data_IF_508084064985
#
_entry.id   IF_508084064985
#
_cell.length_a   1.000
_cell.length_b   1.000
_cell.length_c   1.000
_cell.angle_alpha   90.00
_cell.angle_beta   90.00
_cell.angle_gamma   90.00
#
_symmetry.space_group_name_H-M   'P 1'
#
loop_
_entity.id
_entity.type
_entity.pdbx_description
1 polymer ?
#
# COMPACT_ATOMS: atom_id res chain seq x y z
N UNK A 1 10.58 -27.77 -54.56
CA UNK A 1 11.14 -25.85 -54.38
C UNK A 1 9.85 -25.57 -53.66
N UNK A 2 9.38 -25.00 -53.93
CA UNK A 2 8.28 -24.44 -53.45
C UNK A 2 7.38 -24.86 -52.04
N UNK A 3 7.25 -25.99 -51.82
CA UNK A 3 6.79 -26.56 -50.76
C UNK A 3 8.00 -26.55 -49.67
N UNK A 4 9.38 -26.12 -49.77
CA UNK A 4 10.14 -26.37 -48.60
C UNK A 4 10.50 -24.66 -48.25
N UNK A 5 10.20 -23.75 -49.19
CA UNK A 5 9.55 -22.38 -48.65
C UNK A 5 8.70 -22.25 -48.20
N UNK A 6 7.67 -22.55 -48.44
CA UNK A 6 6.12 -22.27 -47.78
C UNK A 6 6.57 -22.86 -46.00
N UNK A 7 6.70 -24.29 -46.04
CA UNK A 7 6.75 -24.51 -44.81
C UNK A 7 7.85 -24.20 -44.04
N UNK A 8 9.04 -23.21 -44.40
CA UNK A 8 9.91 -22.65 -43.74
C UNK A 8 9.49 -21.08 -43.40
N UNK A 9 8.87 -20.83 -44.12
CA UNK A 9 7.92 -19.39 -43.74
C UNK A 9 6.92 -19.32 -43.07
N UNK A 10 6.08 -20.62 -43.16
CA UNK A 10 5.28 -21.10 -41.97
C UNK A 10 5.75 -21.01 -40.55
N UNK A 11 6.73 -21.94 -40.38
CA UNK A 11 7.12 -22.39 -39.37
C UNK A 11 7.90 -20.58 -38.74
N UNK A 12 8.67 -19.94 -39.46
CA UNK A 12 9.12 -18.58 -39.25
C UNK A 12 8.05 -17.63 -38.47
N UNK A 13 6.72 -17.47 -39.46
CA UNK A 13 5.44 -16.70 -39.10
C UNK A 13 4.90 -17.36 -37.59
N UNK A 14 4.75 -18.24 -37.49
CA UNK A 14 4.39 -18.98 -36.59
C UNK A 14 5.18 -19.13 -35.31
N UNK A 15 6.09 -19.03 -35.30
CA UNK A 15 7.02 -18.99 -34.23
C UNK A 15 7.83 -17.61 -33.65
N UNK A 16 7.55 -17.17 -34.85
CA UNK A 16 7.68 -14.99 -34.16
C UNK A 16 6.43 -14.70 -33.88
N UNK A 17 4.94 -15.13 -34.80
CA UNK A 17 3.60 -14.59 -33.89
C UNK A 17 3.63 -15.15 -32.61
N UNK A 18 3.87 -16.42 -32.47
CA UNK A 18 3.74 -17.22 -30.97
C UNK A 18 4.29 -16.43 -30.19
N UNK A 19 5.79 -15.93 -30.30
CA UNK A 19 6.97 -15.51 -28.86
C UNK A 19 6.56 -14.42 -29.03
N UNK A 20 6.22 -13.18 -29.73
CA UNK A 20 6.44 -12.16 -29.57
C UNK A 20 4.77 -11.61 -29.18
N UNK A 21 3.60 -12.49 -29.41
CA UNK A 21 2.38 -12.38 -29.05
C UNK A 21 2.46 -13.36 -27.31
N UNK A 22 3.07 -13.85 -26.92
CA UNK A 22 2.98 -14.83 -25.50
C UNK A 22 4.04 -13.84 -24.62
N UNK A 23 5.10 -13.33 -25.27
CA UNK A 23 6.03 -12.56 -24.10
C UNK A 23 5.57 -10.95 -24.26
N UNK A 24 4.44 -10.28 -25.26
CA UNK A 24 4.00 -9.19 -24.96
C UNK A 24 2.70 -9.14 -24.65
N UNK A 25 2.06 -10.57 -24.30
CA UNK A 25 0.89 -10.46 -23.47
C UNK A 25 1.59 -10.73 -21.88
N UNK A 26 2.31 -11.78 -21.69
CA UNK A 26 2.89 -12.17 -20.55
C UNK A 26 3.32 -10.65 -19.88
N UNK A 27 4.65 -10.04 -20.05
CA UNK A 27 5.31 -9.35 -19.68
C UNK A 27 3.89 -7.74 -19.67
N UNK A 28 3.15 -7.39 -20.24
CA UNK A 28 2.63 -6.56 -20.30
C UNK A 28 1.30 -6.86 -19.17
N UNK A 29 0.96 -7.83 -18.53
CA UNK A 29 -0.34 -8.55 -18.23
C UNK A 29 0.14 -8.96 -17.36
N UNK A 30 1.65 -9.58 -16.60
CA UNK A 30 2.28 -9.48 -15.34
C UNK A 30 2.61 -8.12 -14.53
N UNK A 31 3.08 -7.23 -15.72
CA UNK A 31 3.69 -6.15 -15.33
C UNK A 31 2.85 -5.11 -15.00
N UNK A 32 1.31 -5.22 -15.45
CA UNK A 32 0.31 -4.22 -15.03
C UNK A 32 -0.29 -4.89 -13.87
N UNK A 33 -0.68 -6.28 -13.88
CA UNK A 33 -1.24 -6.64 -12.77
C UNK A 33 -0.64 -6.20 -11.14
N UNK A 34 0.62 -7.17 -11.62
CA UNK A 34 1.93 -6.77 -10.14
C UNK A 34 1.63 -5.33 -10.04
N UNK A 35 2.13 -4.42 -11.01
CA UNK A 35 2.50 -3.20 -10.36
C UNK A 35 1.27 -2.34 -10.05
N UNK A 36 -0.17 -2.36 -10.56
CA UNK A 36 -1.56 -2.30 -9.73
C UNK A 36 -1.57 -2.66 -8.47
N UNK A 37 -1.47 -3.88 -8.50
CA UNK A 37 -2.20 -4.76 -7.38
C UNK A 37 -1.40 -4.37 -5.82
N UNK A 38 -0.04 -4.64 -6.38
CA UNK A 38 1.27 -4.10 -5.14
C UNK A 38 1.09 -2.40 -5.23
N UNK A 39 1.18 -1.77 -5.59
CA UNK A 39 1.17 0.09 -5.47
C UNK A 39 -0.29 0.26 -5.01
N UNK A 40 -1.58 -0.57 -5.35
CA UNK A 40 -3.10 0.25 -4.43
C UNK A 40 -2.98 -1.06 -3.56
N UNK A 41 -2.56 -1.86 -2.94
CA UNK A 41 -2.50 -2.83 -1.76
C UNK A 41 -1.56 -2.86 -0.81
N UNK A 42 -0.48 -1.89 -1.39
CA UNK A 42 0.57 -0.95 -0.14
C UNK A 42 0.19 -0.13 0.33
N UNK A 43 -0.10 0.96 -0.61
CA UNK A 43 -0.43 2.30 -0.80
C UNK A 43 -1.30 2.39 0.21
N UNK A 44 -2.58 1.74 -0.20
CA UNK A 44 -3.69 1.50 0.66
C UNK A 44 -3.98 1.03 2.16
N UNK A 45 -3.08 0.19 2.12
CA UNK A 45 -2.96 -0.67 3.60
C UNK A 45 -2.03 -0.18 4.56
N UNK A 46 -0.70 0.31 3.40
CA UNK A 46 -0.09 1.61 4.98
C UNK A 46 -0.90 2.74 5.13
N UNK A 47 -1.57 3.44 4.33
CA UNK A 47 -1.83 4.55 4.37
C UNK A 47 -2.88 4.91 5.08
N UNK A 48 -3.93 3.68 5.22
CA UNK A 48 -4.87 3.22 6.49
C UNK A 48 -4.03 2.45 7.88
N UNK A 49 -3.62 1.69 7.74
CA UNK A 49 -3.42 1.42 9.39
C UNK A 49 -2.22 2.88 9.48
N UNK A 50 -0.84 3.37 8.78
CA UNK A 50 -0.84 4.23 9.81
C UNK A 50 -2.09 5.83 10.46
N UNK A 51 -2.45 5.89 9.39
CA UNK A 51 -3.62 7.08 9.63
C UNK A 51 -4.53 6.50 10.95
N UNK A 52 -4.84 5.34 10.42
CA UNK A 52 -5.77 4.85 12.05
C UNK A 52 -4.79 4.29 12.88
N UNK A 53 -3.34 3.92 13.25
CA UNK A 53 -3.04 3.86 14.55
C UNK A 53 -2.26 4.74 14.94
N UNK A 54 -1.87 6.16 14.14
CA UNK A 54 -1.50 7.26 14.63
C UNK A 54 -2.50 7.94 15.45
N UNK A 55 -3.62 8.34 14.52
CA UNK A 55 -4.98 9.17 15.01
C UNK A 55 -5.52 8.47 16.32
N UNK A 56 -5.69 7.49 16.96
CA UNK A 56 -5.70 6.38 17.38
C UNK A 56 -4.93 6.59 18.86
N UNK A 57 -4.07 6.39 18.84
CA UNK A 57 -2.57 6.38 19.50
C UNK A 57 -2.54 7.38 20.22
N UNK A 58 -2.55 8.88 19.38
CA UNK A 58 -2.21 10.38 19.67
C UNK A 58 -3.54 10.85 20.58
N UNK A 59 -5.19 10.56 19.94
CA UNK A 59 -6.57 10.70 20.18
C UNK A 59 -6.12 10.23 22.22
N UNK A 60 -5.97 8.78 22.10
CA UNK A 60 -6.17 7.93 23.43
C UNK A 60 -4.89 8.36 24.26
N UNK A 61 -3.77 8.86 23.94
CA UNK A 61 -2.82 9.52 24.81
C UNK A 61 -2.88 10.77 25.15
N UNK A 62 -3.09 11.88 24.33
CA UNK A 62 -3.77 13.24 24.83
C UNK A 62 -5.20 13.47 25.78
N UNK A 63 -6.28 12.54 25.29
CA UNK A 63 -7.33 12.43 26.18
C UNK A 63 -7.04 12.02 27.82
N UNK A 64 -6.18 11.33 27.53
CA UNK A 64 -5.34 10.41 29.41
C UNK A 64 -4.46 11.49 30.07
N UNK A 65 -4.04 12.28 29.22
CA UNK A 65 -3.13 13.18 30.24
C UNK A 65 -3.79 14.53 30.36
N UNK A 66 -4.69 15.14 29.54
CA UNK A 66 -5.30 16.08 29.50
C UNK A 66 -6.35 15.99 30.84
N UNK A 67 -7.38 14.62 30.93
CA UNK A 67 -8.02 14.71 32.20
C UNK A 67 -7.45 14.12 33.12
N UNK A 68 -6.27 13.87 33.36
CA UNK A 68 -5.33 14.31 34.41
C UNK A 68 -4.87 15.13 34.97
N UNK A 69 -4.85 16.36 33.86
CA UNK A 69 -4.05 17.35 34.49
C UNK A 69 -4.86 18.95 34.37
N UNK A 70 -5.87 18.21 33.98
CA UNK A 70 -7.60 19.28 34.53
C UNK A 70 -8.14 18.87 35.84
N UNK A 71 -7.97 17.70 36.59
CA UNK A 71 -8.35 17.09 37.65
C UNK A 71 -7.34 17.52 38.80
N UNK A 72 -6.49 18.08 38.69
CA UNK A 72 -5.74 18.73 40.21
C UNK A 72 -5.37 20.24 39.46
N UNK A 73 -5.76 20.71 39.15
CA UNK A 73 -6.23 22.51 39.15
C UNK A 73 -6.96 23.11 39.90
N UNK A 74 -7.74 22.65 39.95
CA UNK A 74 -8.78 22.81 40.98
C UNK A 74 -9.22 22.47 42.24
N UNK A 75 -8.23 21.85 43.05
CA UNK A 75 -8.02 21.89 44.04
C UNK A 75 -6.79 23.17 44.65
N UNK A 76 -7.48 24.04 45.29
CA UNK A 76 -6.87 25.18 45.96
C UNK A 76 -6.48 24.76 47.08
N UNK A 77 -5.22 24.53 47.65
CA UNK A 77 -4.56 23.87 48.58
C UNK A 77 -4.77 24.83 49.79
N UNK A 78 -5.61 24.29 50.97
CA UNK A 78 -6.09 24.97 51.71
C UNK A 78 -5.10 25.15 53.31
N UNK A 79 -3.67 24.88 52.61
CA UNK A 79 -2.82 24.96 53.73
C UNK A 79 -2.15 26.34 53.58
N UNK A 80 -2.97 27.36 54.38
CA UNK A 80 -2.13 28.71 55.08
C UNK A 80 -2.62 28.32 56.36
N UNK A 81 -1.28 27.71 57.04
CA UNK A 81 -0.51 28.12 57.95
C UNK A 81 -0.47 29.41 58.50
N UNK A 82 -1.36 29.72 59.20
CA UNK A 82 -0.78 30.56 60.36
C UNK A 82 -1.71 30.64 61.89
N UNK A 83 -0.36 30.97 62.95
CA UNK A 83 -1.64 30.46 64.19
C UNK A 83 -2.62 31.03 64.78
#
# INVERSE_FOLDING_TARGET
MNEWIDGWMDGWMDGWMDGWMDGWMDGWMDGWMDGWMDGWMDGWMDGWMDGWMDGWMDGWMDGRTDGRTDGYVLVPDVRTDWL
#
